data_IF_040887537989
#
_entry.id   IF_040887537989
#
_cell.length_a   1.000
_cell.length_b   1.000
_cell.length_c   1.000
_cell.angle_alpha   90.00
_cell.angle_beta   90.00
_cell.angle_gamma   90.00
#
_symmetry.space_group_name_H-M   'P 1'
#
loop_
_entity.id
_entity.type
_entity.pdbx_description
1 polymer ?
#
# COMPACT_ATOMS: atom_id res chain seq x y z
N UNK A 1 -2.24 -9.61 -9.62
CA UNK A 1 -3.75 -8.12 -9.72
C UNK A 1 -2.54 -6.73 -9.43
N UNK A 2 -3.16 -5.89 -10.68
CA UNK A 2 -2.79 -5.08 -10.97
C UNK A 2 -3.06 -3.95 -9.09
N UNK A 3 -1.75 -3.26 -8.91
CA UNK A 3 -1.42 -2.55 -7.78
C UNK A 3 -2.51 -1.26 -8.11
N UNK A 4 -3.56 -0.97 -6.80
CA UNK A 4 -4.49 0.28 -7.52
C UNK A 4 -3.31 1.38 -7.11
N UNK A 5 -3.73 2.60 -8.10
CA UNK A 5 -3.35 3.86 -7.08
C UNK A 5 -3.50 4.32 -6.28
N UNK A 6 -2.57 5.07 -5.96
CA UNK A 6 -2.77 5.92 -5.35
C UNK A 6 -2.56 4.73 -3.57
N UNK A 7 -2.60 6.42 -2.90
CA UNK A 7 -2.43 5.92 -1.17
C UNK A 7 -3.03 4.27 -0.24
N UNK A 8 -2.23 3.91 0.25
CA UNK A 8 -2.84 2.63 0.68
C UNK A 8 -4.26 3.16 2.08
N UNK A 9 -5.35 3.37 1.92
CA UNK A 9 -6.03 3.70 3.12
C UNK A 9 -5.72 2.95 4.66
N UNK A 10 -6.07 3.57 5.59
CA UNK A 10 -6.36 3.80 6.64
C UNK A 10 -7.56 3.20 7.25
N UNK A 11 -7.50 1.66 8.29
CA UNK A 11 -8.65 1.26 8.32
C UNK A 11 -9.00 1.73 9.54
N UNK A 12 -10.78 2.56 9.59
CA UNK A 12 -11.30 3.23 10.49
C UNK A 12 -11.43 2.54 11.65
N UNK A 13 -11.17 1.21 11.87
CA UNK A 13 -11.79 0.75 13.21
C UNK A 13 -10.30 1.03 13.84
N UNK A 14 -8.73 0.33 13.59
CA UNK A 14 -7.87 0.15 13.96
C UNK A 14 -6.72 1.43 13.84
N UNK A 15 -7.03 2.32 12.94
CA UNK A 15 -6.12 3.51 12.68
C UNK A 15 -4.80 2.63 11.91
N UNK A 16 -4.31 1.63 11.44
CA UNK A 16 -3.79 1.33 10.64
C UNK A 16 -4.18 0.79 9.66
N UNK A 17 -2.48 0.65 8.62
CA UNK A 17 -2.75 0.36 7.10
C UNK A 17 -3.79 -0.39 6.67
N UNK A 18 -4.82 -0.85 5.45
CA UNK A 18 -5.51 -1.78 5.35
C UNK A 18 -4.67 -2.88 4.98
N UNK A 19 -4.93 -3.90 5.98
CA UNK A 19 -4.07 -5.06 5.20
C UNK A 19 -4.94 -6.04 4.37
N UNK A 20 -5.99 -6.02 3.51
CA UNK A 20 -6.87 -6.51 2.51
C UNK A 20 -5.85 -5.96 1.39
N UNK A 21 -5.36 -4.46 0.94
CA UNK A 21 -4.67 -4.26 0.08
C UNK A 21 -3.45 -5.19 -0.02
N UNK A 22 -2.64 -5.11 -1.16
CA UNK A 22 -1.07 -5.14 -1.30
C UNK A 22 -0.30 -4.20 -1.10
N UNK A 23 0.57 -4.45 -0.55
CA UNK A 23 1.76 -3.49 -0.19
C UNK A 23 2.09 -2.34 -1.34
N UNK A 24 2.46 -1.46 -1.80
CA UNK A 24 2.67 -0.40 -2.59
C UNK A 24 3.78 0.78 -2.30
N UNK A 25 4.98 0.31 -1.33
CA UNK A 25 5.74 1.74 -0.53
C UNK A 25 5.89 2.61 -2.03
N UNK A 26 5.88 2.17 -3.39
CA UNK A 26 6.10 2.94 -4.57
C UNK A 26 4.94 3.98 -4.97
N UNK A 27 4.19 4.14 -4.45
CA UNK A 27 2.93 5.01 -4.81
C UNK A 27 3.13 6.03 -4.04
N UNK A 28 3.19 7.69 -4.05
CA UNK A 28 3.33 8.73 -3.78
C UNK A 28 2.04 8.62 -2.90
N UNK A 29 2.48 9.44 -1.44
CA UNK A 29 1.72 9.99 -0.71
C UNK A 29 1.26 8.27 0.58
N UNK A 30 2.12 7.52 -0.03
CA UNK A 30 2.00 6.07 1.13
C UNK A 30 2.92 6.06 2.35
N UNK A 31 2.59 5.14 2.61
CA UNK A 31 3.47 5.08 4.46
C UNK A 31 4.89 4.22 4.21
N UNK A 32 5.52 5.46 4.47
CA UNK A 32 7.16 4.57 4.23
C UNK A 32 7.66 3.20 4.52
N UNK A 33 6.80 2.87 5.62
CA UNK A 33 6.92 1.60 6.10
C UNK A 33 6.66 0.76 5.80
N UNK A 34 5.96 0.98 4.40
CA UNK A 34 5.03 -0.29 3.61
C UNK A 34 6.72 -1.27 2.88
N UNK A 35 6.13 -2.11 2.28
CA UNK A 35 6.92 -3.37 1.78
C UNK A 35 6.62 -3.00 0.30
N UNK A 36 7.82 -2.78 -0.43
CA UNK A 36 7.28 -2.64 -1.76
C UNK A 36 7.04 -3.52 -2.65
N UNK A 37 6.27 -3.63 -3.60
CA UNK A 37 5.64 -5.04 -4.02
C UNK A 37 6.33 -5.40 -4.98
N UNK A 38 6.11 -6.69 -4.68
CA UNK A 38 6.47 -7.34 -5.89
C UNK A 38 6.62 -7.44 -7.53
N UNK A 39 5.37 -6.80 -7.26
CA UNK A 39 5.10 -6.35 -8.63
C UNK A 39 5.99 -5.37 -9.62
N UNK A 40 6.61 -4.19 -8.61
CA UNK A 40 7.00 -3.07 -8.66
C UNK A 40 8.80 -3.56 -9.33
N UNK A 41 8.75 -3.93 -9.53
CA UNK A 41 10.14 -4.49 -9.94
C UNK A 41 10.36 -5.81 -11.70
N UNK A 42 8.49 -5.37 -12.47
CA UNK A 42 8.61 -5.36 -13.31
C UNK A 42 8.88 -4.59 -14.60
#
# INVERSE_FOLDING_TARGET
MAIKPGPKPIAKSTGEVDKRRRDNKDTQGNNPDLKPSKSSKK
#
